data_IF_265833778426
#
_entry.id   IF_265833778426
#
_cell.length_a   1.000
_cell.length_b   1.000
_cell.length_c   1.000
_cell.angle_alpha   90.00
_cell.angle_beta   90.00
_cell.angle_gamma   90.00
#
_symmetry.space_group_name_H-M   'P 1'
#
loop_
_entity.id
_entity.type
_entity.pdbx_description
1 polymer ?
#
# COMPACT_ATOMS: atom_id res chain seq x y z
N UNK A 1 1.51 9.64 -25.11
CA UNK A 1 1.86 8.82 -25.01
C UNK A 1 0.95 7.61 -24.56
N UNK A 2 0.35 6.70 -24.89
CA UNK A 2 -0.40 5.43 -24.15
C UNK A 2 0.21 4.80 -23.34
N UNK A 3 0.28 5.13 -21.91
CA UNK A 3 0.47 3.93 -21.15
C UNK A 3 0.14 2.57 -20.96
N UNK A 4 0.91 1.68 -21.14
CA UNK A 4 0.10 0.05 -21.31
C UNK A 4 0.66 -1.50 -20.01
N UNK A 5 0.54 -2.08 -20.06
CA UNK A 5 0.65 -2.60 -19.05
C UNK A 5 1.45 -3.41 -19.88
N UNK A 6 2.71 -4.55 -18.35
CA UNK A 6 3.48 -5.29 -18.71
C UNK A 6 2.94 -6.71 -18.11
N UNK A 7 3.59 -7.64 -18.18
CA UNK A 7 3.59 -8.95 -17.38
C UNK A 7 3.35 -8.85 -16.28
N UNK A 8 2.22 -9.24 -15.58
CA UNK A 8 1.83 -9.19 -14.28
C UNK A 8 2.76 -9.78 -13.27
N UNK A 9 3.33 -8.95 -12.39
CA UNK A 9 4.26 -9.51 -11.14
C UNK A 9 3.75 -9.41 -9.72
N UNK A 10 2.61 -8.80 -9.68
CA UNK A 10 1.98 -8.42 -8.45
C UNK A 10 0.82 -8.92 -8.72
N UNK A 11 -0.28 -9.29 -8.09
CA UNK A 11 -1.45 -9.09 -7.44
C UNK A 11 -1.69 -8.62 -6.30
N UNK A 12 -2.51 -7.02 -6.39
CA UNK A 12 -2.37 -6.52 -5.11
C UNK A 12 -4.30 -6.36 -5.04
N UNK A 13 -4.40 -7.07 -3.52
CA UNK A 13 -5.60 -7.21 -3.18
C UNK A 13 -6.32 -6.03 -1.99
N UNK A 14 -6.86 -5.12 -2.32
CA UNK A 14 -7.72 -4.39 -1.01
C UNK A 14 -8.90 -4.82 -0.75
N UNK A 15 -8.51 -5.15 0.35
CA UNK A 15 -9.44 -6.47 0.93
C UNK A 15 -10.78 -6.26 2.37
N UNK A 16 -11.09 -3.98 1.64
CA UNK A 16 -11.63 -3.68 2.40
C UNK A 16 -10.89 -1.97 2.95
N UNK A 17 -12.25 -1.54 3.72
CA UNK A 17 -12.38 -0.41 4.35
C UNK A 17 -12.07 0.06 5.46
N UNK A 18 -12.73 -1.76 6.35
CA UNK A 18 -12.47 -1.21 7.70
C UNK A 18 -10.69 -1.58 8.56
N UNK A 19 -10.77 -0.35 9.45
CA UNK A 19 -9.36 -0.08 10.02
C UNK A 19 -9.68 0.33 11.44
N UNK A 20 -9.01 0.19 12.28
CA UNK A 20 -8.96 0.59 13.93
C UNK A 20 -8.41 2.16 13.89
N UNK A 21 -7.93 3.09 12.83
CA UNK A 21 -7.50 4.30 12.66
C UNK A 21 -8.35 4.98 11.39
N UNK A 22 -8.36 6.11 11.91
CA UNK A 22 -9.03 7.61 10.74
C UNK A 22 -8.09 8.68 10.20
N UNK A 23 -7.01 7.97 9.79
CA UNK A 23 -6.14 9.13 9.19
C UNK A 23 -6.42 10.59 8.41
N UNK A 24 -6.01 11.22 8.37
CA UNK A 24 -6.13 12.48 7.80
C UNK A 24 -5.55 12.46 6.06
N UNK A 25 -5.23 11.65 5.51
CA UNK A 25 -4.47 11.73 4.94
C UNK A 25 -5.12 10.12 3.80
N UNK A 26 -5.11 9.85 4.61
CA UNK A 26 -5.87 8.35 3.72
C UNK A 26 -6.97 8.32 2.71
N UNK A 27 -6.31 7.75 1.66
CA UNK A 27 -6.40 7.80 0.54
C UNK A 27 -7.82 6.26 -0.48
N UNK A 28 -7.77 5.38 0.83
CA UNK A 28 -8.54 4.38 0.84
C UNK A 28 -9.37 5.35 1.16
N UNK A 29 -9.79 5.84 2.15
CA UNK A 29 -10.97 6.37 3.22
C UNK A 29 -11.59 5.79 4.98
N UNK A 30 -10.20 4.71 4.73
CA UNK A 30 -10.78 3.45 5.50
C UNK A 30 -10.87 4.13 6.99
N UNK A 31 -11.67 3.51 8.02
CA UNK A 31 -12.09 3.91 9.33
C UNK A 31 -12.74 2.73 9.86
N UNK A 32 -13.44 3.01 11.04
CA UNK A 32 -13.84 1.89 12.61
C UNK A 32 -15.02 1.54 12.14
N UNK A 33 -15.86 2.59 11.14
CA UNK A 33 -17.39 2.37 11.05
C UNK A 33 -17.90 1.77 9.36
N UNK A 34 -16.19 1.57 8.54
CA UNK A 34 -16.73 1.03 7.17
C UNK A 34 -16.95 -0.88 7.59
N UNK A 35 -17.91 -0.67 6.32
CA UNK A 35 -18.41 -1.93 6.06
C UNK A 35 -17.62 -3.20 4.89
N UNK A 36 -16.94 -2.23 4.06
CA UNK A 36 -16.60 -3.23 3.09
C UNK A 36 -15.56 -3.99 3.67
N UNK A 37 -15.56 -5.49 3.19
CA UNK A 37 -15.08 -6.28 3.65
C UNK A 37 -15.35 -7.17 2.19
N UNK A 38 -14.01 -7.99 2.20
CA UNK A 38 -13.81 -9.20 1.48
C UNK A 38 -14.79 -10.01 1.52
N UNK A 39 -15.59 -11.08 0.98
CA UNK A 39 -16.30 -12.17 1.64
C UNK A 39 -15.51 -13.18 1.08
N UNK A 40 -16.11 -14.23 2.03
CA UNK A 40 -15.20 -15.66 1.71
C UNK A 40 -15.21 -16.52 0.53
N UNK A 41 -16.34 -16.70 -0.28
CA UNK A 41 -16.56 -16.97 -1.19
C UNK A 41 -15.56 -16.28 -2.50
N UNK A 42 -15.39 -15.07 -2.14
CA UNK A 42 -14.56 -13.75 -3.34
C UNK A 42 -13.62 -14.78 -3.12
N UNK A 43 -13.01 -14.63 -1.52
CA UNK A 43 -11.37 -14.99 -1.49
C UNK A 43 -11.04 -16.61 -2.23
N UNK A 44 -11.94 -17.48 -2.16
CA UNK A 44 -11.79 -18.74 -2.60
C UNK A 44 -11.86 -18.59 -4.07
N UNK A 45 -12.51 -17.65 -4.78
CA UNK A 45 -12.24 -17.42 -6.21
C UNK A 45 -10.88 -16.89 -6.81
N UNK A 46 -10.76 -15.74 -5.84
CA UNK A 46 -9.61 -15.42 -5.85
C UNK A 46 -8.33 -16.16 -5.81
N UNK A 47 -8.37 -17.08 -5.20
CA UNK A 47 -7.51 -18.26 -4.59
C UNK A 47 -7.05 -19.02 -5.74
N UNK A 48 -8.48 -19.67 -6.34
CA UNK A 48 -8.60 -20.61 -6.70
C UNK A 48 -7.64 -20.08 -8.61
N UNK A 49 -8.05 -18.89 -9.05
CA UNK A 49 -7.71 -18.34 -10.05
C UNK A 49 -6.12 -17.82 -10.07
N UNK A 50 -5.56 -17.50 -8.45
CA UNK A 50 -4.21 -16.88 -8.70
C UNK A 50 -3.35 -18.31 -8.51
N UNK A 51 -3.86 -19.36 -8.21
CA UNK A 51 -3.56 -20.56 -7.55
C UNK A 51 -3.02 -21.45 -9.01
N UNK A 52 -3.29 -21.10 -10.06
CA UNK A 52 -3.54 -20.98 -11.72
C UNK A 52 -2.18 -20.29 -12.67
N UNK A 53 -2.22 -19.01 -11.79
CA UNK A 53 -1.40 -18.10 -12.34
C UNK A 53 0.05 -18.35 -12.22
N UNK A 54 1.04 -17.16 -12.63
CA UNK A 54 2.83 -17.83 -12.62
C UNK A 54 3.21 -16.15 -11.99
N UNK A 55 1.97 -15.46 -10.76
CA UNK A 55 2.18 -14.11 -10.76
C UNK A 55 2.97 -14.61 -9.10
N UNK A 56 4.45 -13.74 -9.36
CA UNK A 56 4.71 -13.96 -8.12
C UNK A 56 4.75 -13.48 -6.65
N UNK A 57 4.01 -12.50 -6.84
CA UNK A 57 3.45 -11.90 -5.78
C UNK A 57 2.00 -11.37 -5.28
N UNK A 58 2.22 -11.64 -4.20
CA UNK A 58 0.86 -11.28 -3.60
C UNK A 58 0.69 -9.99 -2.54
N UNK A 59 0.01 -8.83 -2.93
CA UNK A 59 0.33 -7.71 -1.88
C UNK A 59 -1.13 -7.49 -1.48
N UNK A 60 -1.16 -7.20 0.06
CA UNK A 60 -2.70 -7.31 0.80
C UNK A 60 -2.49 -5.80 1.24
N UNK A 61 -3.40 -4.80 0.98
CA UNK A 61 -4.11 -3.98 1.40
C UNK A 61 -5.38 -3.73 2.05
N UNK A 62 -5.70 -2.51 1.76
CA UNK A 62 -6.90 -1.94 2.22
C UNK A 62 -7.00 -0.85 3.43
N UNK A 63 -7.80 -0.95 4.35
CA UNK A 63 -8.05 -0.65 5.53
C UNK A 63 -6.78 -0.74 7.12
N UNK A 64 -7.21 -1.90 7.54
CA UNK A 64 -5.48 -2.42 7.54
C UNK A 64 -6.27 -4.45 7.95
N UNK A 65 -5.06 -4.94 6.40
CA UNK A 65 -5.98 -6.04 6.24
C UNK A 65 -6.03 -7.23 7.44
N UNK A 66 -5.27 -6.82 8.72
CA UNK A 66 -5.34 -8.09 9.34
C UNK A 66 -6.76 -8.26 10.07
N UNK A 67 -7.15 -7.07 10.15
CA UNK A 67 -9.19 -7.36 10.45
C UNK A 67 -9.78 -8.01 9.65
N UNK A 68 -9.51 -8.70 8.94
CA UNK A 68 -10.17 -9.17 7.82
C UNK A 68 -10.27 -10.79 8.44
N UNK A 69 -11.79 -11.54 8.45
CA UNK A 69 -11.76 -12.82 8.95
C UNK A 69 -10.70 -13.85 8.13
N UNK A 70 -10.96 -13.82 6.59
CA UNK A 70 -9.59 -14.64 5.65
C UNK A 70 -8.51 -14.22 5.51
N UNK A 71 -8.10 -12.99 6.32
CA UNK A 71 -6.50 -12.91 5.91
C UNK A 71 -5.45 -13.80 6.37
N UNK A 72 -5.55 -14.78 7.30
CA UNK A 72 -4.81 -15.51 7.41
C UNK A 72 -5.06 -16.98 6.80
N UNK A 73 -6.04 -17.36 6.31
CA UNK A 73 -6.55 -18.40 4.79
C UNK A 73 -5.78 -17.82 3.64
N UNK A 74 -5.96 -16.61 3.62
CA UNK A 74 -4.71 -15.89 2.30
C UNK A 74 -3.52 -16.12 2.18
N UNK A 75 -2.85 -15.55 3.92
CA UNK A 75 -1.42 -15.95 3.41
C UNK A 75 -1.05 -17.51 3.69
N UNK A 76 -1.90 -17.88 4.38
CA UNK A 76 -1.53 -19.96 4.50
C UNK A 76 -1.62 -20.31 2.78
N UNK A 77 -2.40 -20.01 2.28
CA UNK A 77 -3.10 -21.07 0.99
C UNK A 77 -1.75 -20.36 -0.18
N UNK A 78 -1.64 -19.08 0.26
CA UNK A 78 -0.69 -18.75 -1.04
C UNK A 78 1.09 -19.06 -0.84
N UNK A 79 1.27 -19.08 0.59
CA UNK A 79 2.80 -19.76 1.06
C UNK A 79 2.42 -21.25 0.66
N UNK A 80 1.63 -22.27 0.85
CA UNK A 80 1.19 -23.52 0.60
C UNK A 80 1.31 -23.92 -0.59
N UNK A 81 1.04 -23.54 -1.60
CA UNK A 81 0.74 -23.47 -2.81
C UNK A 81 2.32 -24.31 -3.59
N UNK A 82 2.06 -24.77 -4.51
CA UNK A 82 3.15 -26.18 -5.25
C UNK A 82 4.69 -24.80 -5.14
N UNK A 83 4.14 -23.48 -6.10
CA UNK A 83 5.33 -22.57 -5.77
C UNK A 83 5.08 -21.35 -5.37
N UNK A 84 5.47 -21.63 -3.78
CA UNK A 84 5.05 -20.54 -2.80
C UNK A 84 5.53 -19.21 -3.01
N UNK A 85 4.53 -18.09 -3.22
CA UNK A 85 4.31 -16.98 -3.26
C UNK A 85 4.89 -15.96 -2.58
N UNK A 86 5.36 -14.49 -3.36
CA UNK A 86 5.73 -13.55 -1.90
C UNK A 86 4.33 -13.70 -2.03
N UNK A 87 4.52 -12.89 -0.28
CA UNK A 87 3.55 -12.16 0.77
C UNK A 87 4.14 -11.08 1.40
N UNK A 88 2.81 -9.42 0.43
CA UNK A 88 3.49 -8.24 1.61
C UNK A 88 1.89 -8.44 2.25
N UNK A 89 2.10 -7.58 3.20
CA UNK A 89 1.19 -7.03 4.20
C UNK A 89 1.66 -5.23 4.68
N UNK A 90 0.57 -4.67 4.05
CA UNK A 90 0.39 -3.11 4.15
C UNK A 90 0.13 -2.69 5.82
N UNK A 91 0.82 -2.82 6.56
CA UNK A 91 0.23 -2.96 7.83
C UNK A 91 0.40 -1.56 8.62
N UNK A 92 -0.56 -1.17 9.12
CA UNK A 92 -0.87 -0.08 10.07
C UNK A 92 -0.57 -0.86 11.56
N UNK A 93 0.89 -0.63 11.97
CA UNK A 93 1.36 -1.14 13.13
C UNK A 93 0.99 -1.34 14.22
N UNK A 94 -0.31 0.29 14.70
CA UNK A 94 -1.21 0.11 15.92
C UNK A 94 -2.24 -1.10 16.15
N UNK A 95 -2.45 -1.60 14.52
CA UNK A 95 -2.82 -3.31 15.27
C UNK A 95 -2.82 -4.31 15.73
N UNK A 96 -1.53 -4.19 16.00
CA UNK A 96 -0.59 -4.98 17.29
C UNK A 96 -1.10 -4.37 18.70
N UNK A 97 -1.30 -3.15 18.44
CA UNK A 97 -1.89 -3.31 20.41
C UNK A 97 -3.34 -3.04 20.32
N UNK A 98 -4.36 -3.68 19.47
CA UNK A 98 -5.59 -3.67 19.98
C UNK A 98 -5.94 -4.74 20.60
N UNK A 99 -6.66 -5.19 21.44
CA UNK A 99 -7.11 -6.23 21.89
C UNK A 99 -7.57 -7.54 20.87
N UNK A 100 -7.06 -8.47 21.04
CA UNK A 100 -7.29 -9.77 19.89
C UNK A 100 -6.45 -10.00 18.46
N UNK A 101 -5.51 -8.83 18.37
CA UNK A 101 -4.73 -8.58 17.37
C UNK A 101 -2.97 -9.51 17.75
N UNK A 102 -3.21 -9.67 19.27
CA UNK A 102 -1.59 -10.06 19.87
C UNK A 102 -0.88 -11.47 19.09
N UNK A 103 -2.14 -11.83 18.21
CA UNK A 103 -1.22 -12.96 17.29
C UNK A 103 -0.51 -12.27 15.95
N UNK A 104 -0.59 -11.30 15.77
CA UNK A 104 -0.34 -10.49 14.28
C UNK A 104 1.45 -10.79 14.08
N UNK A 105 1.96 -10.73 15.05
CA UNK A 105 3.35 -10.45 14.79
C UNK A 105 4.21 -11.69 14.49
N UNK A 106 3.57 -12.88 15.64
CA UNK A 106 4.01 -14.32 15.16
C UNK A 106 3.69 -14.88 13.73
N UNK A 107 2.44 -14.62 13.70
CA UNK A 107 1.80 -15.19 12.55
C UNK A 107 2.46 -14.66 11.46
N UNK A 108 2.51 -13.20 10.97
CA UNK A 108 3.43 -12.43 10.21
C UNK A 108 4.77 -13.34 9.81
N UNK A 109 5.69 -13.09 11.23
CA UNK A 109 7.08 -13.66 11.37
C UNK A 109 6.74 -15.29 10.79
N UNK A 110 6.17 -16.28 11.25
CA UNK A 110 5.96 -17.73 10.78
C UNK A 110 5.69 -17.83 9.13
N UNK A 111 5.25 -16.87 8.69
CA UNK A 111 4.67 -17.66 7.53
C UNK A 111 5.78 -16.57 6.51
N UNK A 112 6.46 -15.77 7.37
CA UNK A 112 7.67 -15.00 6.36
C UNK A 112 6.99 -13.66 5.47
N UNK A 113 6.01 -13.20 5.96
CA UNK A 113 5.30 -12.19 5.05
C UNK A 113 6.20 -10.81 5.19
N UNK A 114 6.51 -10.09 4.02
CA UNK A 114 7.11 -9.03 4.58
C UNK A 114 6.15 -7.89 4.56
N UNK A 115 6.59 -7.49 5.40
CA UNK A 115 5.82 -5.95 6.44
C UNK A 115 6.48 -4.88 5.33
N UNK A 116 5.06 -3.85 4.86
CA UNK A 116 5.29 -2.23 4.56
C UNK A 116 4.52 -1.64 5.29
N UNK A 117 5.29 -0.76 6.81
CA UNK A 117 4.41 -0.30 7.58
C UNK A 117 4.32 1.14 7.18
N UNK A 118 3.26 1.60 7.82
CA UNK A 118 3.18 3.10 7.43
C UNK A 118 3.80 3.94 8.86
N UNK A 119 5.03 4.97 8.39
CA UNK A 119 5.79 5.08 9.17
C UNK A 119 5.92 6.52 8.92
N UNK A 120 4.87 7.81 9.00
CA UNK A 120 5.34 9.02 8.20
C UNK A 120 6.21 10.19 8.88
N UNK A 121 7.11 9.79 9.92
CA UNK A 121 7.36 10.47 10.74
C UNK A 121 8.70 10.21 11.88
N UNK A 122 9.50 9.98 11.95
CA UNK A 122 10.02 9.71 13.75
C UNK A 122 9.91 10.51 14.74
N UNK A 123 9.24 11.49 14.03
CA UNK A 123 8.96 12.21 15.28
C UNK A 123 7.22 12.14 15.64
N UNK A 124 7.09 12.31 17.09
CA UNK A 124 5.76 11.89 17.74
C UNK A 124 4.70 12.90 16.95
N UNK A 125 5.12 14.26 17.14
CA UNK A 125 4.36 15.49 16.69
C UNK A 125 3.68 15.51 15.45
N UNK A 126 4.39 15.02 14.16
CA UNK A 126 4.14 14.78 13.15
C UNK A 126 3.38 13.52 12.67
N UNK A 127 3.69 12.32 13.46
CA UNK A 127 2.75 10.96 13.58
C UNK A 127 1.18 11.46 13.96
N UNK A 128 1.23 12.31 15.13
CA UNK A 128 -0.08 12.09 15.64
C UNK A 128 -0.80 13.12 14.88
N UNK A 129 -0.37 13.97 14.10
CA UNK A 129 -0.51 15.61 13.91
C UNK A 129 -1.62 14.52 11.94
N UNK A 130 -0.88 13.41 11.72
CA UNK A 130 -1.59 12.88 10.86
C UNK A 130 -2.35 11.36 10.49
N UNK A 131 -2.53 10.76 12.13
CA UNK A 131 -2.82 9.89 12.40
C UNK A 131 -3.49 9.50 13.34
N UNK A 132 -3.38 10.87 14.32
CA UNK A 132 -4.43 10.67 15.81
C UNK A 132 -3.49 10.28 17.06
N UNK A 133 -3.90 10.88 17.67
CA UNK A 133 -2.97 10.77 19.25
C UNK A 133 -2.68 9.55 19.78
N UNK A 134 -1.53 8.82 20.21
CA UNK A 134 -0.72 8.05 21.12
C UNK A 134 -0.70 7.16 19.58
N UNK A 135 -1.03 7.27 18.21
CA UNK A 135 -0.47 6.38 17.36
C UNK A 135 0.87 6.27 17.62
N UNK A 136 1.82 6.96 17.25
CA UNK A 136 3.12 7.11 17.78
C UNK A 136 3.80 6.10 18.81
N UNK A 137 3.21 6.13 20.02
CA UNK A 137 3.74 5.01 21.14
C UNK A 137 3.43 3.48 20.37
N UNK A 138 2.23 3.42 20.09
CA UNK A 138 1.37 2.47 19.58
C UNK A 138 2.35 1.59 18.17
N UNK A 139 2.39 2.34 17.52
CA UNK A 139 3.51 2.20 16.33
C UNK A 139 4.72 1.55 16.65
N UNK A 140 5.37 2.42 18.02
CA UNK A 140 7.18 2.08 18.27
C UNK A 140 6.97 1.20 18.68
N UNK A 141 6.13 0.89 20.00
CA UNK A 141 5.97 -0.81 20.45
C UNK A 141 5.84 -2.07 19.44
N UNK A 142 4.13 -1.83 18.54
CA UNK A 142 4.21 -2.52 17.66
C UNK A 142 5.61 -3.34 16.66
N UNK A 143 6.48 -1.97 16.45
CA UNK A 143 8.01 -2.27 15.63
C UNK A 143 8.70 -2.80 16.81
N UNK A 144 8.79 -2.79 18.07
CA UNK A 144 9.74 -3.49 18.64
C UNK A 144 9.00 -5.02 18.80
N UNK A 145 7.89 -5.34 19.10
CA UNK A 145 7.87 -6.61 19.06
C UNK A 145 8.13 -7.36 17.54
N UNK A 146 7.95 -7.15 16.67
CA UNK A 146 8.51 -7.36 15.35
C UNK A 146 10.01 -7.87 14.93
N UNK A 147 10.48 -6.47 15.42
CA UNK A 147 11.80 -6.58 15.90
C UNK A 147 13.33 -8.05 16.81
N UNK A 148 11.98 -7.61 17.62
CA UNK A 148 12.08 -9.30 18.17
C UNK A 148 11.74 -10.33 18.02
N UNK A 149 11.16 -10.56 16.80
CA UNK A 149 11.32 -11.46 15.83
C UNK A 149 11.92 -12.00 14.90
N UNK A 150 12.80 -10.87 14.74
CA UNK A 150 13.72 -10.79 13.59
C UNK A 150 13.31 -10.06 12.63
N UNK A 151 12.67 -9.04 11.99
CA UNK A 151 12.13 -8.53 11.41
C UNK A 151 12.90 -6.93 11.14
N UNK A 152 13.52 -7.17 10.14
CA UNK A 152 14.59 -5.89 9.73
C UNK A 152 16.23 -6.31 10.31
N UNK A 153 16.59 -7.45 10.17
CA UNK A 153 17.88 -8.11 10.82
C UNK A 153 17.37 -9.57 10.01
N UNK A 154 16.59 -10.47 10.19
CA UNK A 154 16.76 -11.65 9.49
C UNK A 154 16.36 -11.29 8.01
N UNK A 155 17.11 -11.81 6.73
CA UNK A 155 16.89 -11.86 5.47
C UNK A 155 15.69 -11.99 4.99
N UNK A 156 14.83 -13.02 5.36
CA UNK A 156 13.26 -13.81 5.43
C UNK A 156 12.52 -12.89 6.13
N UNK A 157 12.64 -11.80 6.92
CA UNK A 157 12.35 -11.14 7.80
C UNK A 157 11.83 -9.90 7.38
N UNK A 158 11.86 -9.10 6.73
CA UNK A 158 11.72 -7.72 5.49
C UNK A 158 10.60 -7.01 6.35
N UNK A 159 10.94 -5.79 6.74
CA UNK A 159 10.03 -4.53 7.17
C UNK A 159 10.69 -3.52 6.49
N UNK A 160 9.65 -2.99 5.45
CA UNK A 160 10.27 -1.66 5.12
C UNK A 160 9.12 -0.54 5.54
N UNK A 161 9.32 0.78 5.86
CA UNK A 161 8.72 1.89 6.50
C UNK A 161 8.13 2.82 5.31
N UNK A 162 7.11 3.26 5.47
CA UNK A 162 6.51 4.46 4.44
C UNK A 162 6.67 5.91 4.88
N UNK A 163 7.11 6.68 4.23
CA UNK A 163 7.32 7.85 4.23
C UNK A 163 6.25 8.75 3.62
N UNK A 164 5.10 9.98 4.30
CA UNK A 164 4.22 10.26 3.29
C UNK A 164 4.54 11.95 3.94
N UNK A 165 4.26 13.02 3.23
CA UNK A 165 4.55 14.34 3.66
C UNK A 165 3.24 14.81 4.33
N UNK A 166 3.52 15.32 5.92
CA UNK A 166 2.53 16.38 6.62
C UNK A 166 1.62 17.21 6.21
N UNK A 167 1.88 17.46 4.65
CA UNK A 167 1.08 18.61 3.85
C UNK A 167 0.96 18.21 2.63
N UNK A 168 0.98 19.00 1.49
CA UNK A 168 0.91 19.65 0.14
C UNK A 168 2.46 19.96 -0.78
N UNK A 169 3.39 18.60 -0.27
CA UNK A 169 4.75 19.08 -1.22
C UNK A 169 4.79 17.75 -1.30
N UNK A 170 5.64 17.99 -2.48
CA UNK A 170 6.23 16.38 -2.42
C UNK A 170 7.35 16.20 -1.61
N UNK A 171 7.50 14.57 -1.41
CA UNK A 171 8.06 13.74 -0.78
C UNK A 171 10.01 14.37 -1.18
N UNK A 172 11.00 14.49 0.09
CA UNK A 172 12.24 14.77 -0.20
C UNK A 172 13.03 13.79 -0.64
N UNK A 173 14.13 13.62 -1.30
CA UNK A 173 15.20 12.69 -1.07
C UNK A 173 15.11 11.41 -0.63
N UNK A 174 14.42 10.21 -1.21
CA UNK A 174 14.40 8.47 -0.35
C UNK A 174 15.75 8.28 0.34
N UNK A 175 17.15 8.78 -0.04
CA UNK A 175 18.22 7.85 0.29
C UNK A 175 18.75 8.89 1.52
N UNK A 176 18.49 9.77 1.29
CA UNK A 176 18.92 10.64 2.25
C UNK A 176 17.97 10.82 3.52
N UNK A 177 16.47 10.72 3.18
CA UNK A 177 15.69 10.49 4.49
C UNK A 177 16.00 9.58 4.96
N UNK A 178 16.01 8.05 4.07
CA UNK A 178 15.84 6.91 4.85
C UNK A 178 17.11 6.94 5.92
N UNK A 179 18.37 7.06 5.25
CA UNK A 179 19.76 7.40 6.31
C UNK A 179 19.34 8.22 7.68
N UNK A 180 18.89 9.30 7.40
CA UNK A 180 17.78 9.91 8.70
C UNK A 180 17.23 8.72 9.49
N UNK A 181 16.44 8.64 9.08
CA UNK A 181 15.51 7.09 9.77
C UNK A 181 15.99 6.07 10.19
N UNK A 182 17.41 5.63 9.67
CA UNK A 182 17.90 4.68 10.33
C UNK A 182 18.62 4.93 11.59
N UNK A 183 19.05 6.21 11.30
CA UNK A 183 19.80 7.09 12.72
C UNK A 183 18.84 6.99 13.58
N UNK A 184 17.85 7.79 13.65
CA UNK A 184 17.13 8.32 14.07
C UNK A 184 15.86 7.24 15.11
N UNK A 185 15.53 5.92 14.12
CA UNK A 185 14.84 4.98 14.63
C UNK A 185 15.56 4.17 15.38
N UNK A 186 16.79 3.88 15.37
CA UNK A 186 17.54 3.11 16.04
C UNK A 186 18.34 3.93 17.65
N UNK A 187 19.16 5.10 17.16
CA UNK A 187 19.36 6.16 18.64
C UNK A 187 18.12 5.81 19.67
N UNK A 188 17.16 6.60 19.17
CA UNK A 188 15.81 6.95 20.18
C UNK A 188 14.97 5.59 20.26
N UNK A 189 14.81 4.76 19.55
CA UNK A 189 13.82 3.82 19.87
C UNK A 189 14.00 1.95 19.57
N UNK A 190 15.73 1.92 19.27
CA UNK A 190 16.18 0.71 19.36
C UNK A 190 15.91 0.19 17.84
N UNK A 191 14.94 0.27 16.91
CA UNK A 191 14.19 0.02 15.96
C UNK A 191 15.43 -0.01 14.39
N UNK A 192 15.20 -1.64 14.16
CA UNK A 192 15.76 -1.38 12.44
C UNK A 192 14.58 -1.76 11.58
N UNK A 193 15.36 -1.39 10.45
CA UNK A 193 14.29 -1.37 9.41
C UNK A 193 14.91 -1.87 7.80
N UNK A 194 14.66 -2.47 6.56
CA UNK A 194 15.59 -2.97 5.73
C UNK A 194 15.50 -1.44 4.76
N UNK A 195 14.17 -0.79 4.34
CA UNK A 195 14.32 0.28 3.24
C UNK A 195 12.98 1.37 3.82
N UNK A 196 13.22 2.49 3.37
CA UNK A 196 12.32 3.60 3.56
C UNK A 196 11.74 4.03 2.27
N UNK A 197 10.28 3.85 2.03
CA UNK A 197 9.30 4.23 0.95
C UNK A 197 8.81 5.75 0.73
N UNK A 198 9.64 6.10 0.12
CA UNK A 198 8.94 7.91 0.16
C UNK A 198 7.60 7.81 -0.90
N UNK A 199 6.50 8.70 -0.35
CA UNK A 199 5.46 8.40 -1.23
C UNK A 199 5.04 9.84 -1.30
N UNK A 200 4.39 10.40 -2.33
CA UNK A 200 3.62 11.57 -2.77
C UNK A 200 1.99 10.80 -2.14
N UNK A 201 1.62 12.35 -1.35
CA UNK A 201 -0.04 12.10 -1.27
C UNK A 201 -1.11 12.27 -2.07
N UNK A 202 -1.68 11.62 -2.54
CA UNK A 202 -2.41 11.24 -3.24
C UNK A 202 -3.43 11.97 -3.37
N UNK A 203 -3.79 13.32 -4.06
CA UNK A 203 -4.94 14.43 -3.90
C UNK A 203 -6.58 14.04 -4.00
N UNK A 204 -6.84 12.40 -3.51
CA UNK A 204 -8.00 11.80 -3.44
C UNK A 204 -8.38 11.39 -2.25
N UNK A 205 -10.10 11.21 -1.95
CA UNK A 205 -10.55 11.23 -1.22
C UNK A 205 -10.02 11.76 0.66
N UNK A 206 -9.76 11.54 1.66
CA UNK A 206 -9.85 12.52 2.80
C UNK A 206 -8.68 13.64 2.73
N UNK A 207 -7.31 13.57 1.79
CA UNK A 207 -6.53 14.45 1.14
C UNK A 207 -7.03 15.25 0.41
N UNK A 208 -7.49 14.94 -0.28
CA UNK A 208 -8.14 15.71 -1.34
C UNK A 208 -9.53 16.90 -0.69
N UNK A 209 -10.48 16.17 0.59
CA UNK A 209 -11.12 16.94 1.30
C UNK A 209 -10.68 18.01 2.04
N UNK A 210 -9.32 17.90 2.68
CA UNK A 210 -8.41 18.64 3.38
C UNK A 210 -8.19 19.80 2.47
N UNK A 211 -7.50 19.52 1.22
CA UNK A 211 -7.07 20.57 0.34
C UNK A 211 -8.08 21.28 0.01
N UNK A 212 -9.28 20.78 -0.46
CA UNK A 212 -10.41 21.78 -0.52
C UNK A 212 -10.95 22.62 0.92
N UNK A 213 -10.75 22.26 1.75
CA UNK A 213 -11.11 23.11 2.86
C UNK A 213 -10.50 24.33 2.82
N UNK A 214 -8.57 23.91 3.01
CA UNK A 214 -8.27 24.73 3.08
C UNK A 214 -7.64 26.07 1.86
N UNK A 215 -8.70 25.48 0.81
CA UNK A 215 -8.37 26.43 -0.42
C UNK A 215 -7.20 26.19 -1.31
N UNK A 216 -6.30 24.98 -1.08
CA UNK A 216 -5.24 24.53 -1.26
C UNK A 216 -5.05 23.23 -3.24
N UNK A 217 -6.17 22.91 -3.06
CA UNK A 217 -6.52 21.45 -3.90
C UNK A 217 -5.77 21.98 -5.58
N UNK A 218 -6.07 23.15 -5.84
CA UNK A 218 -5.55 23.82 -7.45
C UNK A 218 -4.05 23.86 -7.34
N UNK A 219 -3.41 24.50 -6.18
CA UNK A 219 -2.32 24.74 -5.98
C UNK A 219 -1.54 23.53 -6.25
N UNK A 220 -2.06 22.59 -5.27
CA UNK A 220 -1.17 21.30 -5.32
C UNK A 220 -1.50 20.55 -6.58
N UNK A 221 -2.59 20.81 -7.38
CA UNK A 221 -2.30 20.10 -8.87
C UNK A 221 -1.47 20.30 -9.60
N UNK A 222 -1.35 21.78 -9.53
CA UNK A 222 -0.48 22.30 -10.18
C UNK A 222 0.77 21.92 -9.78
N UNK A 223 0.81 22.02 -8.62
CA UNK A 223 2.39 21.60 -8.33
C UNK A 223 2.79 19.95 -9.04
N UNK A 224 2.15 19.25 -8.67
CA UNK A 224 1.83 18.03 -9.67
C UNK A 224 2.49 17.47 -10.79
N UNK A 225 1.61 18.77 -11.60
CA UNK A 225 1.46 18.75 -13.14
C UNK A 225 3.37 19.25 -13.23
N UNK A 226 3.38 20.58 -12.72
CA UNK A 226 4.43 20.83 -13.02
C UNK A 226 5.92 20.30 -12.77
N UNK A 227 5.90 19.43 -11.79
CA UNK A 227 7.01 18.13 -11.08
C UNK A 227 6.55 17.10 -11.95
N UNK A 228 5.89 16.80 -12.79
CA UNK A 228 6.02 15.93 -13.74
C UNK A 228 7.19 15.07 -14.33
N UNK A 229 7.48 14.14 -14.35
CA UNK A 229 8.93 13.63 -14.54
C UNK A 229 8.52 12.23 -15.43
N UNK A 230 8.91 12.16 -17.10
CA UNK A 230 8.60 11.27 -17.26
C UNK A 230 9.73 10.09 -17.68
N UNK A 231 10.57 10.37 -16.46
CA UNK A 231 11.79 8.98 -16.16
C UNK A 231 11.23 8.02 -15.13
N UNK A 232 9.80 8.94 -14.86
CA UNK A 232 9.77 7.62 -13.63
C UNK A 232 8.52 7.04 -14.35
N UNK A 233 8.22 7.03 -16.08
CA UNK A 233 6.97 6.16 -16.25
C UNK A 233 7.40 4.91 -16.36
N UNK A 234 8.67 4.16 -16.66
CA UNK A 234 9.04 2.73 -16.88
C UNK A 234 9.04 1.88 -15.40
N UNK A 235 8.78 2.77 -14.34
CA UNK A 235 9.02 2.22 -12.60
C UNK A 235 7.42 2.87 -12.38
N UNK A 236 6.64 3.08 -13.02
CA UNK A 236 4.82 2.80 -12.27
C UNK A 236 4.68 1.69 -12.40
N UNK A 237 4.10 1.28 -10.95
CA UNK A 237 3.27 0.40 -10.59
C UNK A 237 1.86 -0.30 -11.45
N UNK A 238 1.52 0.62 -11.89
CA UNK A 238 0.22 0.07 -12.77
C UNK A 238 0.68 -0.65 -14.18
N UNK A 239 1.94 -0.47 -14.21
CA UNK A 239 2.27 -1.32 -15.05
C UNK A 239 2.54 -2.93 -15.00
N UNK A 240 2.55 -3.51 -14.04
CA UNK A 240 3.06 -5.05 -13.72
C UNK A 240 2.26 -5.17 -12.00
N UNK A 241 1.10 -4.46 -11.76
CA UNK A 241 0.25 -5.01 -10.75
C UNK A 241 -1.29 -4.92 -11.48
N UNK A 242 -1.54 -6.31 -11.14
CA UNK A 242 -3.31 -5.95 -10.83
C UNK A 242 -3.77 -5.94 -9.68
N UNK A 243 -4.79 -4.56 -9.72
CA UNK A 243 -5.05 -3.97 -8.43
C UNK A 243 -6.57 -4.94 -8.44
N UNK A 244 -7.06 -5.16 -7.32
CA UNK A 244 -8.77 -6.28 -7.38
C UNK A 244 -9.15 -5.51 -5.80
N UNK A 245 -10.19 -4.90 -6.20
CA UNK A 245 -10.99 -4.56 -5.01
C UNK A 245 -11.63 -5.45 -3.81
N UNK A 246 -12.36 -5.53 -2.97
CA UNK A 246 -13.26 -6.51 -2.13
C UNK A 246 -14.09 -7.32 -2.58
N UNK A 247 -14.76 -6.93 -3.71
CA UNK A 247 -15.57 -7.80 -4.44
C UNK A 247 -14.81 -8.14 -5.53
N UNK A 248 -13.81 -8.14 -5.97
CA UNK A 248 -12.89 -8.77 -7.21
C UNK A 248 -12.88 -8.71 -8.15
N UNK A 249 -13.44 -6.59 -8.42
CA UNK A 249 -13.34 -5.94 -8.99
C UNK A 249 -11.79 -5.51 -9.49
N UNK A 250 -12.02 -5.74 -11.02
CA UNK A 250 -9.87 -5.56 -11.62
C UNK A 250 -10.10 -3.87 -11.48
N UNK A 251 -9.41 -3.24 -11.46
CA UNK A 251 -8.74 -1.73 -12.03
C UNK A 251 -7.49 -1.53 -12.33
N UNK A 252 -7.15 -0.84 -12.72
CA UNK A 252 -5.86 0.30 -13.71
C UNK A 252 -4.76 0.30 -12.32
N UNK A 253 -5.16 0.96 -11.03
CA UNK A 253 -4.40 0.68 -9.53
C UNK A 253 -5.80 1.09 -8.27
N UNK A 254 -4.68 1.02 -7.18
CA UNK A 254 -5.23 1.17 -6.00
C UNK A 254 -6.35 2.74 -6.21
N UNK A 255 -5.41 4.06 -6.79
CA UNK A 255 -6.27 5.17 -6.83
C UNK A 255 -7.23 4.94 -8.00
N UNK A 256 -7.23 4.75 -9.06
CA UNK A 256 -8.73 4.12 -9.89
C UNK A 256 -9.79 3.46 -9.26
N UNK A 257 -9.04 2.37 -8.30
CA UNK A 257 -10.68 1.72 -7.25
C UNK A 257 -11.20 2.39 -6.44
N UNK A 258 -10.17 3.77 -5.64
CA UNK A 258 -10.82 4.52 -5.09
C UNK A 258 -10.92 5.85 -5.51
N UNK A 259 -11.23 6.14 -6.94
CA UNK A 259 -11.78 7.06 -7.72
C UNK A 259 -13.33 6.08 -8.66
N UNK A 260 -13.29 5.35 -8.19
CA UNK A 260 -14.06 3.90 -9.03
C UNK A 260 -13.92 4.05 -10.64
N UNK A 261 -12.78 4.39 -11.03
CA UNK A 261 -12.45 4.64 -11.92
C UNK A 261 -11.91 3.03 -12.96
N UNK A 262 -13.26 2.29 -13.68
CA UNK A 262 -13.09 1.03 -14.03
C UNK A 262 -11.81 0.78 -14.81
N UNK A 263 -11.29 -0.68 -15.64
CA UNK A 263 -10.16 -0.49 -16.33
C UNK A 263 -10.29 0.00 -17.90
N UNK A 264 -9.32 0.59 -18.45
CA UNK A 264 -9.53 1.08 -19.52
C UNK A 264 -10.09 0.65 -20.40
N UNK A 265 -11.20 1.44 -21.37
CA UNK A 265 -12.03 0.44 -22.31
C UNK A 265 -13.04 0.34 -21.74
N UNK A 266 -13.32 -0.38 -20.42
CA UNK A 266 -14.72 -1.18 -20.35
C UNK A 266 -15.39 -0.33 -19.09
N UNK A 267 -16.95 -0.89 -19.41
CA UNK A 267 -18.01 0.44 -18.68
C UNK A 267 -18.35 -0.87 -17.82
N UNK A 268 -18.37 -2.05 -17.66
CA UNK A 268 -18.58 -2.69 -16.84
C UNK A 268 -17.87 -3.20 -15.84
N UNK A 269 -17.67 -3.33 -14.66
CA UNK A 269 -16.85 -4.39 -13.74
C UNK A 269 -16.21 -5.71 -14.04
N UNK A 270 -15.12 -5.80 -14.00
CA UNK A 270 -14.50 -7.50 -15.04
C UNK A 270 -14.28 -7.88 -13.42
N UNK A 271 -14.56 -9.19 -13.06
CA UNK A 271 -13.15 -9.61 -12.08
C UNK A 271 -11.98 -10.12 -12.28
N UNK A 272 -11.40 -10.45 -11.47
CA UNK A 272 -9.82 -10.90 -11.48
C UNK A 272 -10.10 -12.54 -12.25
N UNK A 273 -10.89 -13.23 -11.94
CA UNK A 273 -10.92 -14.84 -12.15
C UNK A 273 -11.81 -14.90 -13.79
N UNK A 274 -11.76 -14.04 -13.99
CA UNK A 274 -12.34 -13.63 -15.32
C UNK A 274 -11.04 -13.28 -16.37
N UNK A 275 -9.97 -13.02 -15.70
CA UNK A 275 -8.62 -11.96 -16.52
C UNK A 275 -7.97 -13.50 -16.96
N UNK A 276 -7.48 -13.52 -18.58
CA UNK A 276 -6.60 -14.43 -19.29
C UNK A 276 -5.25 -13.20 -19.22
N UNK A 277 -4.06 -14.00 -18.38
CA UNK A 277 -2.84 -12.61 -18.19
C UNK A 277 -2.13 -12.52 -19.46
N UNK A 278 -2.43 -13.15 -20.12
CA UNK A 278 -1.27 -13.42 -21.92
C UNK A 278 -2.39 -11.85 -22.37
N UNK A 279 -3.97 -12.37 -22.59
CA UNK A 279 -4.62 -10.75 -23.24
C UNK A 279 -4.33 -9.68 -22.43
N UNK A 280 -4.64 -9.61 -21.11
CA UNK A 280 -4.23 -8.41 -20.04
C UNK A 280 -3.31 -8.01 -20.34
N UNK A 281 -2.33 -8.82 -20.78
CA UNK A 281 -0.66 -7.81 -20.83
C UNK A 281 -0.68 -6.89 -22.41
N UNK A 282 -0.36 -6.62 -22.02
CA UNK A 282 -0.07 -4.97 -23.45
C UNK A 282 -1.69 -4.11 -23.41
N UNK A 283 -2.50 -4.67 -22.73
CA UNK A 283 -3.85 -3.49 -22.49
C UNK A 283 -3.42 -2.16 -22.11
N UNK A 284 -3.84 -1.08 -22.60
CA UNK A 284 -3.40 0.46 -22.00
C UNK A 284 -4.67 0.14 -20.54
N UNK A 285 -3.58 1.74 -19.53
CA UNK A 285 -3.83 1.95 -18.62
C UNK A 285 -4.89 3.33 -18.74
N UNK A 286 -6.21 3.01 -17.63
CA UNK A 286 -6.46 3.92 -17.46
C UNK A 286 -6.08 5.32 -17.05
N UNK A 287 -5.57 6.37 -17.50
CA UNK A 287 -5.11 7.83 -16.82
C UNK A 287 -6.05 8.51 -16.40
N UNK A 288 -5.81 9.48 -15.38
CA UNK A 288 -6.42 10.83 -14.72
C UNK A 288 -5.99 11.18 -14.12
N UNK A 289 -5.96 12.48 -13.86
CA UNK A 289 -5.39 13.87 -13.06
C UNK A 289 -4.38 13.09 -11.87
N UNK A 290 -5.08 12.12 -11.34
CA UNK A 290 -4.08 11.78 -10.04
C UNK A 290 -2.69 11.09 -10.63
N UNK A 291 -2.60 10.78 -11.84
CA UNK A 291 -1.14 9.73 -12.20
C UNK A 291 -0.08 10.91 -12.12
N UNK A 292 -0.75 12.55 -11.91
CA UNK A 292 0.98 13.41 -11.84
C UNK A 292 1.05 13.09 -10.23
N UNK A 293 0.58 12.51 -9.36
CA UNK A 293 1.03 12.26 -8.45
C UNK A 293 1.99 11.15 -8.10
N UNK A 294 1.60 10.07 -8.96
CA UNK A 294 2.60 9.10 -9.35
C UNK A 294 3.88 9.52 -9.96
N UNK A 295 3.56 10.70 -10.98
CA UNK A 295 4.89 10.59 -11.75
C UNK A 295 5.77 12.19 -11.15
N UNK A 296 5.10 12.74 -10.26
CA UNK A 296 5.43 14.05 -10.25
C UNK A 296 7.49 13.86 -9.52
N UNK A 297 8.26 14.61 -9.35
CA UNK A 297 9.38 14.58 -8.83
C UNK A 297 10.34 13.31 -9.17
N UNK A 298 10.65 12.69 -7.59
CA UNK A 298 11.44 10.99 -8.16
C UNK A 298 10.08 10.28 -8.29
N UNK A 299 8.88 10.52 -8.21
CA UNK A 299 8.09 9.38 -9.04
C UNK A 299 7.48 8.79 -7.54
N UNK A 300 6.42 8.47 -7.50
CA UNK A 300 5.82 7.58 -6.39
C UNK A 300 4.76 6.44 -6.59
N UNK A 301 5.91 4.93 -5.94
CA UNK A 301 5.08 3.95 -5.75
C UNK A 301 4.81 3.07 -4.11
N UNK A 302 4.19 2.46 -4.21
CA UNK A 302 3.86 1.39 -2.66
C UNK A 302 5.22 1.37 -2.52
N UNK A 303 6.41 0.84 -3.74
CA UNK A 303 7.94 0.68 -3.29
C UNK A 303 8.89 1.46 -3.46
N UNK A 304 8.51 3.01 -3.03
CA UNK A 304 8.87 4.10 -3.06
C UNK A 304 9.44 5.34 -4.22
N UNK A 305 10.13 5.35 -4.09
CA UNK A 305 10.79 6.52 -5.56
C UNK A 305 11.05 5.89 -6.42
N UNK A 306 10.63 6.03 -7.54
CA UNK A 306 10.96 5.35 -9.26
C UNK A 306 12.18 5.92 -10.07
N UNK A 307 13.27 6.43 -9.05
CA UNK A 307 13.90 6.93 -10.09
C UNK A 307 15.16 6.42 -8.52
N UNK A 308 15.75 5.35 -9.61
CA UNK A 308 17.19 4.95 -9.38
C UNK A 308 18.30 5.95 -9.80
#
# INVERSE_FOLDING_TARGET
>A
MRLTRKDSQILQLNLGKICNLTCSHCHVNAGPHRKEVIQSDTVTKILNWFSMTNIPTLDLTGGTPEMIPDFRRLIEEVRNLPTPRKVIDRLNATIIEEPGYEWVPEFLARNEVEIIASMPCYEPENVEKQRGNGVFEKSISAFQKLNRLGYGSDPRLRIHFVYNPSGDFLPPDQEYLEAKYKIMMKEHFQIEFNQLYCITNMPISRFASWLKREDRLDDYNSLLKDAFNPKTIEGLMCRNTINVNWLGEVFDCDFNQMLNLPTYGKKDSMKVWEINLKEFSNEPIRTATHCFGCTAGSGSSCGGSLLN
#
